data_IF_087175494209
#
_entry.id   IF_087175494209
#
_cell.length_a   1.000
_cell.length_b   1.000
_cell.length_c   1.000
_cell.angle_alpha   90.00
_cell.angle_beta   90.00
_cell.angle_gamma   90.00
#
_symmetry.space_group_name_H-M   'P 1'
#
loop_
_entity.id
_entity.type
_entity.pdbx_description
1 polymer ?
#
# COMPACT_ATOMS: atom_id res chain seq x y z
N UNK A 1 -3.81 28.43 -27.41
CA UNK A 1 -4.81 27.28 -26.79
C UNK A 1 -4.32 26.29 -25.85
N UNK A 2 -3.44 25.56 -26.48
CA UNK A 2 -2.23 24.69 -25.58
C UNK A 2 -1.81 25.50 -24.08
N UNK A 3 -1.55 27.14 -24.24
CA UNK A 3 -1.14 26.89 -22.83
C UNK A 3 -1.40 27.29 -21.50
N UNK A 4 -3.07 27.38 -21.89
CA UNK A 4 -4.37 27.80 -20.71
C UNK A 4 -4.50 25.89 -20.45
N UNK A 5 -4.57 24.98 -21.32
CA UNK A 5 -4.84 23.86 -21.22
C UNK A 5 -3.62 23.47 -19.65
N UNK A 6 -2.55 23.57 -20.14
CA UNK A 6 -1.53 23.04 -19.50
C UNK A 6 -1.14 23.99 -18.06
N UNK A 7 -1.98 24.95 -17.94
CA UNK A 7 -1.72 25.46 -16.85
C UNK A 7 -2.66 25.34 -15.72
N UNK A 8 -3.48 24.75 -16.54
CA UNK A 8 -5.41 23.90 -15.69
C UNK A 8 -4.74 22.92 -15.49
N UNK A 9 -4.23 21.74 -15.83
CA UNK A 9 -3.55 20.43 -15.78
C UNK A 9 -2.13 20.66 -14.45
N UNK A 10 -1.68 21.58 -14.74
CA UNK A 10 -0.83 21.57 -13.71
C UNK A 10 -1.36 22.01 -11.76
N UNK A 11 -2.26 23.10 -12.26
CA UNK A 11 -3.27 23.50 -10.98
C UNK A 11 -3.86 22.07 -10.34
N UNK A 12 -4.62 21.51 -11.06
CA UNK A 12 -5.30 20.34 -10.60
C UNK A 12 -4.03 18.82 -10.57
N UNK A 13 -3.00 18.82 -10.71
CA UNK A 13 -2.17 17.92 -10.38
C UNK A 13 -1.40 18.33 -8.90
N UNK A 14 -1.23 19.69 -8.96
CA UNK A 14 -0.95 20.37 -7.86
C UNK A 14 -1.71 19.97 -6.36
N UNK A 15 -3.06 20.28 -6.90
CA UNK A 15 -4.45 19.99 -5.85
C UNK A 15 -4.28 18.13 -5.40
N UNK A 16 -3.96 17.61 -6.32
CA UNK A 16 -3.89 15.82 -5.73
C UNK A 16 -2.69 15.69 -5.59
N UNK A 17 -1.53 16.35 -5.63
CA UNK A 17 -0.80 16.43 -4.52
C UNK A 17 -0.88 16.79 -3.52
N UNK A 18 -1.24 17.73 -3.18
CA UNK A 18 -1.28 18.45 -1.53
C UNK A 18 -2.55 17.91 -0.58
N UNK A 19 -3.67 17.60 -1.31
CA UNK A 19 -4.66 16.46 -0.98
C UNK A 19 -3.83 14.96 -0.31
N UNK A 20 -3.25 14.87 -1.03
CA UNK A 20 -2.32 13.27 -1.11
C UNK A 20 -1.14 13.59 -0.18
N UNK A 21 -0.90 14.60 -0.10
CA UNK A 21 0.60 14.91 1.02
C UNK A 21 -0.25 14.83 2.63
N UNK A 22 -1.30 15.98 2.46
CA UNK A 22 -2.34 15.62 4.29
C UNK A 22 -2.85 14.52 4.35
N UNK A 23 -3.16 13.65 3.36
CA UNK A 23 -3.75 12.56 4.03
C UNK A 23 -2.93 11.56 4.33
N UNK A 24 -1.51 11.70 3.91
CA UNK A 24 -0.46 11.15 4.56
C UNK A 24 0.33 10.93 5.66
N UNK A 25 0.43 13.09 5.59
CA UNK A 25 0.62 13.33 7.47
C UNK A 25 -0.70 12.93 8.09
N UNK A 26 -1.99 12.82 8.05
CA UNK A 26 -2.61 12.72 9.11
C UNK A 26 -2.31 11.30 9.22
N UNK A 27 -2.37 10.36 8.32
CA UNK A 27 -1.83 9.02 8.87
C UNK A 27 -0.64 8.69 9.91
N UNK A 28 0.18 9.69 9.30
CA UNK A 28 1.64 9.61 10.07
C UNK A 28 1.21 10.32 11.54
N UNK A 29 0.24 10.94 12.02
CA UNK A 29 -0.05 11.19 13.01
C UNK A 29 -0.54 10.69 14.00
N UNK A 30 -1.52 10.05 12.83
CA UNK A 30 -2.15 8.80 13.58
C UNK A 30 -1.36 7.68 14.59
N UNK A 31 -0.42 7.20 13.74
CA UNK A 31 0.50 6.13 14.67
C UNK A 31 0.67 6.62 15.93
N UNK A 32 1.80 8.04 16.28
CA UNK A 32 1.59 8.07 17.79
C UNK A 32 0.88 8.71 18.72
N UNK A 33 -1.09 8.85 18.13
CA UNK A 33 -2.24 8.91 19.02
C UNK A 33 -2.27 7.28 19.09
N UNK A 34 -2.49 6.81 18.00
CA UNK A 34 -3.17 5.35 18.48
C UNK A 34 -1.84 4.64 19.77
N UNK A 35 -0.83 4.81 19.48
CA UNK A 35 0.42 4.03 20.54
C UNK A 35 -0.12 4.87 21.91
N UNK A 36 -0.48 6.46 21.89
CA UNK A 36 -0.57 6.71 23.36
C UNK A 36 -2.05 6.78 23.77
N UNK A 37 -3.00 6.27 22.64
CA UNK A 37 -4.38 6.23 23.72
C UNK A 37 -4.12 4.08 24.03
N UNK A 38 -3.75 3.28 23.07
CA UNK A 38 -3.26 1.68 23.31
C UNK A 38 -2.59 1.55 24.54
N UNK A 39 -1.16 2.77 25.17
CA UNK A 39 -0.37 2.25 25.95
C UNK A 39 0.68 1.48 24.81
N UNK A 40 0.50 1.51 23.39
CA UNK A 40 1.79 0.61 22.98
C UNK A 40 2.69 1.15 22.33
N UNK A 41 3.76 0.93 21.61
CA UNK A 41 4.82 0.95 20.62
C UNK A 41 5.25 0.54 19.28
N UNK A 42 3.33 0.63 18.55
CA UNK A 42 3.67 -0.37 17.12
C UNK A 42 4.42 0.72 16.17
N UNK A 43 5.03 -0.09 15.31
CA UNK A 43 6.11 0.98 14.32
C UNK A 43 4.21 1.39 13.20
N UNK A 44 4.66 2.40 12.42
CA UNK A 44 3.83 2.50 11.67
C UNK A 44 3.69 1.43 10.39
N UNK A 45 4.57 0.69 10.00
CA UNK A 45 4.81 -0.75 9.31
C UNK A 45 3.82 -1.84 9.94
N UNK A 46 3.72 -1.68 11.38
CA UNK A 46 2.85 -2.84 11.97
C UNK A 46 1.58 -2.30 11.16
N UNK A 47 1.18 -1.07 12.39
CA UNK A 47 -0.28 -0.50 11.80
C UNK A 47 -0.80 -0.68 10.31
N UNK A 48 0.10 -0.27 9.67
CA UNK A 48 -0.53 -0.60 8.07
C UNK A 48 -0.57 -2.06 7.87
N UNK A 49 -0.16 -2.82 8.18
CA UNK A 49 0.37 -4.28 7.82
C UNK A 49 -0.96 -5.45 8.42
N UNK A 50 -2.36 -4.67 8.87
CA UNK A 50 -3.58 -5.32 9.06
C UNK A 50 -4.70 -5.77 7.89
N UNK A 51 -5.24 -6.43 8.90
CA UNK A 51 -6.53 -7.28 7.38
C UNK A 51 -5.77 -7.68 5.96
N UNK A 52 -6.78 -6.98 5.33
CA UNK A 52 -6.18 -7.38 3.82
C UNK A 52 -4.65 -7.35 2.78
N UNK A 53 -3.96 -6.50 3.98
CA UNK A 53 -2.53 -6.00 3.60
C UNK A 53 -1.88 -7.41 3.85
N UNK A 54 -2.16 -8.11 5.11
CA UNK A 54 -1.32 -9.29 5.41
C UNK A 54 -1.72 -10.52 4.43
N UNK A 55 -2.98 -10.57 3.93
CA UNK A 55 -3.04 -11.67 2.86
C UNK A 55 -2.70 -11.46 1.64
N UNK A 56 -2.54 -10.03 1.38
CA UNK A 56 -1.47 -9.96 -0.38
C UNK A 56 -0.34 -10.16 0.47
N UNK A 57 0.39 -9.65 1.11
CA UNK A 57 2.14 -9.77 1.42
C UNK A 57 2.29 -11.76 1.68
N UNK A 58 1.27 -12.53 1.99
CA UNK A 58 1.25 -13.87 2.15
C UNK A 58 1.44 -14.13 0.64
N UNK A 59 0.33 -13.93 -0.32
CA UNK A 59 -0.03 -14.31 -1.84
C UNK A 59 1.37 -13.95 -2.36
N UNK A 60 1.92 -12.72 -2.00
CA UNK A 60 3.23 -12.18 -2.89
C UNK A 60 4.47 -12.76 -2.81
N UNK A 61 4.32 -13.81 -1.69
CA UNK A 61 5.79 -14.16 -0.69
C UNK A 61 5.62 -15.65 -1.20
N UNK A 62 4.33 -16.54 -1.31
CA UNK A 62 3.81 -17.62 -1.21
C UNK A 62 3.10 -18.35 -2.58
N UNK A 63 2.67 -17.23 -3.17
CA UNK A 63 1.35 -17.62 -4.07
C UNK A 63 -0.18 -17.91 -3.73
N UNK A 64 -0.71 -18.10 -4.75
CA UNK A 64 -1.85 -18.40 -4.10
C UNK A 64 -2.12 -19.71 -3.62
N UNK A 65 -2.97 -20.10 -2.79
CA UNK A 65 -3.22 -21.45 -1.89
C UNK A 65 -4.50 -21.85 -1.94
N UNK A 66 -4.39 -23.35 -1.82
CA UNK A 66 -5.86 -23.92 -1.74
C UNK A 66 -6.51 -23.67 0.01
N UNK A 67 -7.90 -23.59 -0.18
CA UNK A 67 -7.90 -23.50 1.52
C UNK A 67 -7.42 -24.82 1.84
N UNK A 68 -6.99 -24.97 3.60
CA UNK A 68 -6.66 -26.05 3.97
C UNK A 68 -7.10 -25.94 5.31
N UNK A 69 -7.48 -27.05 5.89
CA UNK A 69 -8.14 -27.23 7.33
C UNK A 69 -7.23 -26.25 8.33
N UNK A 70 -5.88 -25.53 8.41
CA UNK A 70 -5.64 -24.75 9.19
C UNK A 70 -5.47 -23.12 8.56
N UNK A 71 -6.12 -22.82 6.74
CA UNK A 71 -6.45 -21.91 6.37
C UNK A 71 -7.72 -22.04 5.91
N UNK A 72 -8.62 -22.29 6.16
CA UNK A 72 -10.01 -22.11 5.12
C UNK A 72 -10.11 -21.00 4.07
N UNK A 73 -9.74 -19.74 4.55
CA UNK A 73 -10.05 -18.85 3.89
C UNK A 73 -8.82 -19.15 2.44
N UNK A 74 -9.80 -19.53 1.51
CA UNK A 74 -8.55 -19.48 -0.39
C UNK A 74 -8.58 -17.88 -0.53
N UNK A 75 -7.66 -17.46 -0.47
CA UNK A 75 -6.67 -16.61 -1.07
C UNK A 75 -7.49 -15.97 -2.43
N UNK A 76 -8.03 -16.83 -3.17
CA UNK A 76 -8.61 -16.39 -5.02
C UNK A 76 -9.80 -15.02 -4.67
N UNK A 77 -9.74 -14.71 -3.24
CA UNK A 77 -10.68 -13.55 -3.27
C UNK A 77 -9.98 -12.17 -3.74
N UNK A 78 -8.80 -12.52 -3.39
CA UNK A 78 -7.67 -11.18 -4.20
C UNK A 78 -7.33 -10.86 -5.36
N UNK A 79 -7.21 -9.66 -5.72
CA UNK A 79 -7.17 -9.58 -7.20
C UNK A 79 -5.61 -9.92 -7.76
N UNK A 80 -5.50 -10.88 -8.98
CA UNK A 80 -4.01 -10.90 -9.00
C UNK A 80 -3.08 -9.95 -9.42
N UNK A 81 -3.76 -8.45 -10.61
CA UNK A 81 -2.94 -7.62 -10.64
C UNK A 81 -2.20 -7.14 -9.74
N UNK A 82 -2.40 -6.85 -8.58
CA UNK A 82 -1.47 -6.07 -7.67
C UNK A 82 -0.64 -6.93 -7.19
N UNK A 83 -1.10 -8.22 -7.28
CA UNK A 83 0.39 -9.21 -6.43
C UNK A 83 1.11 -9.89 -7.70
N UNK A 84 0.43 -9.45 -8.58
CA UNK A 84 2.01 -9.89 -9.83
C UNK A 84 2.79 -8.33 -9.82
N UNK A 85 2.28 -7.20 -9.48
CA UNK A 85 3.27 -6.12 -9.96
C UNK A 85 4.18 -5.80 -8.48
N UNK A 86 3.61 -6.52 -7.35
CA UNK A 86 4.32 -6.56 -6.13
C UNK A 86 5.33 -7.81 -5.74
N UNK A 87 4.95 -8.52 -6.95
CA UNK A 87 6.19 -10.11 -6.90
C UNK A 87 7.16 -9.30 -7.94
N UNK A 88 6.49 -9.06 -9.03
CA UNK A 88 8.10 -8.35 -10.05
C UNK A 88 8.72 -7.44 -9.32
N UNK A 89 8.18 -6.22 -8.72
CA UNK A 89 9.08 -5.35 -8.00
C UNK A 89 9.83 -6.11 -6.70
N UNK A 90 9.44 -7.47 -6.12
CA UNK A 90 10.05 -7.56 -5.42
C UNK A 90 11.57 -8.75 -5.94
N UNK A 91 10.91 -9.48 -6.81
CA UNK A 91 12.10 -9.68 -7.94
C UNK A 91 13.15 -9.01 -8.35
N UNK A 92 12.77 -8.05 -8.55
CA UNK A 92 13.93 -6.84 -9.41
C UNK A 92 14.20 -6.16 -8.30
N UNK A 93 14.09 -6.38 -7.17
CA UNK A 93 15.04 -6.11 -5.98
C UNK A 93 15.67 -6.96 -5.17
N UNK A 94 15.73 -7.79 -5.73
CA UNK A 94 16.40 -9.09 -5.36
C UNK A 94 15.55 -9.75 -3.72
N UNK A 95 14.91 -8.83 -3.77
CA UNK A 95 14.02 -9.36 -2.08
C UNK A 95 14.52 -8.15 -1.19
N UNK A 96 15.34 -7.65 -1.60
CA UNK A 96 15.90 -6.37 -0.54
C UNK A 96 15.02 -5.58 0.47
N UNK A 97 13.69 -5.47 -0.53
CA UNK A 97 13.11 -4.37 0.20
C UNK A 97 11.44 -5.44 0.76
N UNK A 98 10.97 -4.83 1.85
CA UNK A 98 10.23 -5.74 2.37
C UNK A 98 8.97 -5.50 1.61
N UNK A 99 8.18 -6.76 1.82
CA UNK A 99 6.97 -6.74 0.63
C UNK A 99 5.84 -5.66 1.30
N UNK A 100 5.56 -5.61 2.30
CA UNK A 100 5.28 -4.42 2.50
C UNK A 100 5.30 -2.99 2.16
N UNK A 101 6.52 -2.87 1.95
CA UNK A 101 6.92 -1.63 1.72
C UNK A 101 6.73 -1.43 0.08
N UNK A 102 6.83 -2.22 -0.44
CA UNK A 102 6.94 -2.61 -1.98
C UNK A 102 5.16 -2.12 -2.03
N UNK A 103 4.63 -3.03 -1.39
CA UNK A 103 3.03 -2.57 -1.07
C UNK A 103 2.48 -1.31 -0.99
N UNK A 104 3.11 -0.69 0.10
CA UNK A 104 2.85 1.02 -0.08
C UNK A 104 3.06 1.62 -1.39
N UNK A 105 4.27 1.52 -1.93
CA UNK A 105 4.80 1.92 -2.74
C UNK A 105 4.03 1.95 -4.04
N UNK A 106 3.63 0.79 -4.63
CA UNK A 106 2.53 0.45 -5.75
C UNK A 106 1.12 1.43 -5.36
N UNK A 107 0.80 1.02 -4.06
CA UNK A 107 -0.35 1.56 -3.59
C UNK A 107 -0.48 3.26 -4.08
N UNK A 108 0.48 3.43 -3.34
CA UNK A 108 0.71 4.99 -3.49
C UNK A 108 0.57 5.77 -4.82
N UNK A 109 1.28 5.13 -5.55
CA UNK A 109 1.73 5.67 -7.08
C UNK A 109 0.27 4.92 -7.78
N UNK A 110 -0.74 4.49 -8.03
CA UNK A 110 -1.41 4.00 -8.24
C UNK A 110 -2.81 5.40 -7.98
N UNK A 111 -2.85 5.66 -6.62
CA UNK A 111 -3.72 6.75 -6.05
C UNK A 111 -3.37 8.24 -7.17
N UNK A 112 -1.56 8.78 -7.21
CA UNK A 112 -1.43 9.54 -7.83
C UNK A 112 -1.80 9.67 -9.74
N UNK A 113 -2.16 8.30 -10.28
CA UNK A 113 -2.25 8.38 -11.65
C UNK A 113 -3.38 8.27 -11.66
#
# INVERSE_FOLDING_TARGET
MNRLKNNENCRLLLKILIIFAISRLIMLIMVPVYNGIMGTHRSFLFLMNEWDAKKYAYIINHGYTHPTDIDPQANWAFFPLYVIVCAALKAVTGGLINTYVIGMIVSNICIII
#
